data_IF_261826122996
#
_entry.id   IF_261826122996
#
_cell.length_a   1.000
_cell.length_b   1.000
_cell.length_c   1.000
_cell.angle_alpha   90.00
_cell.angle_beta   90.00
_cell.angle_gamma   90.00
#
_symmetry.space_group_name_H-M   'P 1'
#
loop_
_entity.id
_entity.type
_entity.pdbx_description
1 polymer ?
#
# COMPACT_ATOMS: atom_id res chain seq x y z
N UNK A 1 -26.12 86.02 7.73
CA UNK A 1 -25.41 84.94 6.39
C UNK A 1 -24.14 84.13 6.85
N UNK A 2 -23.33 85.26 7.82
CA UNK A 2 -21.92 84.26 8.19
C UNK A 2 -21.80 82.92 8.58
N UNK A 3 -22.66 82.88 9.68
CA UNK A 3 -22.42 81.96 10.75
C UNK A 3 -22.99 80.82 9.59
N UNK A 4 -24.60 81.08 8.42
CA UNK A 4 -24.44 79.71 8.00
C UNK A 4 -23.72 79.15 7.18
N UNK A 5 -22.61 80.14 6.48
CA UNK A 5 -21.44 79.39 5.35
C UNK A 5 -20.38 78.56 6.52
N UNK A 6 -19.94 79.36 7.85
CA UNK A 6 -19.36 78.52 8.85
C UNK A 6 -20.01 76.91 9.15
N UNK A 7 -21.49 76.99 9.09
CA UNK A 7 -21.79 75.94 10.07
C UNK A 7 -21.41 74.51 8.56
N UNK A 8 -22.27 75.31 7.51
CA UNK A 8 -22.18 74.11 6.13
C UNK A 8 -20.42 73.86 6.44
N UNK A 9 -19.29 74.82 5.97
CA UNK A 9 -17.91 74.44 5.61
C UNK A 9 -17.74 72.94 7.39
N UNK A 10 -18.23 73.40 8.12
CA UNK A 10 -17.60 72.63 9.47
C UNK A 10 -18.90 70.98 8.53
N UNK A 11 -19.55 70.87 8.51
CA UNK A 11 -20.36 69.47 8.17
C UNK A 11 -19.85 69.06 7.26
N UNK A 12 -19.33 69.77 5.83
CA UNK A 12 -18.43 69.35 4.62
C UNK A 12 -17.37 68.11 5.64
N UNK A 13 -16.58 69.45 6.27
CA UNK A 13 -15.33 68.88 6.80
C UNK A 13 -15.56 67.28 7.82
N UNK A 14 -16.57 67.13 8.72
CA UNK A 14 -16.77 66.00 9.01
C UNK A 14 -17.29 65.31 8.30
N UNK A 15 -17.78 65.56 7.33
CA UNK A 15 -17.96 64.15 6.18
C UNK A 15 -17.06 63.57 5.54
N UNK A 16 -16.22 64.98 5.56
CA UNK A 16 -15.15 64.22 4.15
C UNK A 16 -14.21 63.54 5.31
N UNK A 17 -13.79 64.33 6.87
CA UNK A 17 -12.97 62.98 7.48
C UNK A 17 -13.52 61.74 7.47
N UNK A 18 -14.91 61.76 8.03
CA UNK A 18 -16.03 60.38 8.21
C UNK A 18 -15.29 59.69 7.20
N UNK A 19 -15.78 60.17 5.77
CA UNK A 19 -15.35 58.98 4.57
C UNK A 19 -14.27 58.86 4.81
N UNK A 20 -12.69 59.92 4.88
CA UNK A 20 -11.30 59.27 4.96
C UNK A 20 -10.95 58.15 5.67
N UNK A 21 -11.60 58.18 7.14
CA UNK A 21 -11.97 57.05 7.81
C UNK A 21 -12.36 55.74 7.23
N UNK A 22 -12.99 55.84 6.71
CA UNK A 22 -13.75 55.00 6.10
C UNK A 22 -12.91 54.14 5.32
N UNK A 23 -12.77 54.68 4.13
CA UNK A 23 -11.62 54.32 2.96
C UNK A 23 -10.41 53.68 3.75
N UNK A 24 -9.24 54.25 4.68
CA UNK A 24 -8.70 53.85 5.49
C UNK A 24 -8.74 52.48 6.22
N UNK A 25 -10.18 52.35 6.46
CA UNK A 25 -10.48 51.49 7.34
C UNK A 25 -10.66 49.91 6.48
N UNK A 26 -10.87 50.33 5.15
CA UNK A 26 -11.78 49.43 3.88
C UNK A 26 -10.60 49.38 3.59
N UNK A 27 -9.27 49.90 3.04
CA UNK A 27 -8.00 49.48 2.76
C UNK A 27 -7.41 48.25 3.88
N UNK A 28 -7.24 48.67 5.24
CA UNK A 28 -6.89 47.87 5.65
C UNK A 28 -7.67 46.38 5.99
N UNK A 29 -8.61 46.49 6.03
CA UNK A 29 -9.83 45.48 5.63
C UNK A 29 -9.27 44.58 4.28
N UNK A 30 -8.50 44.87 2.96
CA UNK A 30 -8.79 44.53 1.75
C UNK A 30 -7.01 44.05 2.09
N UNK A 31 -5.98 44.77 2.79
CA UNK A 31 -5.03 43.92 2.88
C UNK A 31 -5.06 43.11 4.18
N UNK A 32 -5.50 42.77 4.87
CA UNK A 32 -5.98 41.50 5.92
C UNK A 32 -6.20 40.48 5.60
N UNK A 33 -7.38 40.60 4.44
CA UNK A 33 -7.95 39.84 3.74
C UNK A 33 -6.83 39.14 2.28
N UNK A 34 -6.33 39.87 1.94
CA UNK A 34 -5.00 39.76 0.67
C UNK A 34 -4.27 38.82 1.57
N UNK A 35 -3.27 38.78 2.73
CA UNK A 35 -2.91 37.98 3.30
C UNK A 35 -3.75 36.70 3.94
N UNK A 36 -4.35 36.72 4.09
CA UNK A 36 -5.32 35.56 4.97
C UNK A 36 -5.53 34.53 3.44
N UNK A 37 -5.58 35.69 2.39
CA UNK A 37 -6.21 34.49 1.57
C UNK A 37 -5.21 33.88 0.74
N UNK A 38 -3.76 34.40 0.84
CA UNK A 38 -2.43 33.98 0.82
C UNK A 38 -2.09 33.13 1.41
N UNK A 39 -2.20 33.12 2.35
CA UNK A 39 -1.70 32.13 3.59
C UNK A 39 -2.55 31.28 3.62
N UNK A 40 -3.79 30.92 3.15
CA UNK A 40 -4.93 29.85 2.27
C UNK A 40 -4.17 29.25 1.38
N UNK A 41 -3.83 29.79 0.41
CA UNK A 41 -3.59 29.10 -0.56
C UNK A 41 -2.33 28.35 -0.47
N UNK A 42 -1.51 29.17 0.30
CA UNK A 42 0.26 28.24 0.51
C UNK A 42 -0.02 26.88 1.14
N UNK A 43 -0.98 27.22 2.36
CA UNK A 43 -1.48 25.99 2.99
C UNK A 43 -1.95 25.26 2.14
N UNK A 44 -2.94 25.53 1.31
CA UNK A 44 -3.65 24.33 0.53
C UNK A 44 -2.57 23.94 -0.39
N UNK A 45 -1.57 24.86 -1.54
CA UNK A 45 -0.71 24.15 -2.07
C UNK A 45 0.11 23.04 -1.50
N UNK A 46 0.66 23.39 -0.55
CA UNK A 46 1.44 22.25 0.40
C UNK A 46 1.11 21.06 0.96
N UNK A 47 -0.38 21.21 0.99
CA UNK A 47 -1.12 19.91 1.12
C UNK A 47 -1.34 19.08 0.17
N UNK A 48 -2.09 20.13 -0.50
CA UNK A 48 -1.92 18.95 -2.48
C UNK A 48 -0.62 18.58 -3.01
N UNK A 49 0.05 19.37 -2.39
CA UNK A 49 1.72 18.28 -2.72
C UNK A 49 1.90 17.04 -1.91
N UNK A 50 1.95 17.42 -0.28
CA UNK A 50 1.91 16.09 0.36
C UNK A 50 1.34 15.15 -0.21
N UNK A 51 -0.02 15.41 -0.31
CA UNK A 51 -1.09 14.11 -0.88
C UNK A 51 -0.52 13.45 -1.91
N UNK A 52 0.02 14.28 -3.05
CA UNK A 52 0.41 14.05 -4.50
C UNK A 52 1.81 13.41 -4.22
N UNK A 53 2.65 13.16 -3.05
CA UNK A 53 3.75 12.84 -2.93
C UNK A 53 3.29 10.99 -2.50
N UNK A 54 2.46 11.40 -1.21
CA UNK A 54 1.89 9.96 -0.80
C UNK A 54 1.79 8.97 -1.34
N UNK A 55 0.62 9.52 -2.28
CA UNK A 55 0.06 8.57 -3.38
C UNK A 55 1.02 8.25 -4.16
N UNK A 56 2.18 9.06 -5.14
CA UNK A 56 2.80 8.68 -5.77
C UNK A 56 3.59 7.24 -5.41
N UNK A 57 4.55 7.54 -3.93
CA UNK A 57 4.94 6.70 -2.90
C UNK A 57 4.29 5.43 -3.16
N UNK A 58 3.02 5.95 -2.38
CA UNK A 58 2.30 4.46 -2.44
C UNK A 58 2.28 3.59 -4.07
N UNK A 59 1.80 4.29 -5.25
CA UNK A 59 1.99 3.93 -6.39
C UNK A 59 3.12 2.91 -6.61
N UNK A 60 4.18 3.16 -6.19
CA UNK A 60 5.87 2.93 -6.54
C UNK A 60 5.76 1.70 -5.78
N UNK A 61 5.42 1.70 -4.86
CA UNK A 61 5.28 0.43 -3.68
C UNK A 61 4.70 -0.67 -3.94
N UNK A 62 3.63 -0.55 -4.46
CA UNK A 62 2.84 -1.34 -5.20
C UNK A 62 3.30 -2.35 -6.48
N UNK A 63 3.83 -0.92 -7.45
CA UNK A 63 4.48 -1.31 -8.66
C UNK A 63 5.66 -2.44 -8.50
N UNK A 64 6.54 -2.26 -7.65
CA UNK A 64 8.03 -2.81 -6.82
C UNK A 64 7.13 -4.10 -6.60
N UNK A 65 6.14 -4.52 -5.57
CA UNK A 65 5.71 -5.49 -5.38
C UNK A 65 5.02 -6.77 -6.55
N UNK A 66 4.56 -5.92 -7.00
CA UNK A 66 3.93 -6.60 -8.39
C UNK A 66 4.85 -7.25 -9.48
N UNK A 67 5.94 -6.66 -9.24
CA UNK A 67 6.97 -6.94 -10.26
C UNK A 67 8.10 -7.60 -9.79
N UNK A 68 7.75 -7.79 -7.94
CA UNK A 68 8.57 -9.03 -7.55
C UNK A 68 7.80 -10.26 -7.66
N UNK A 69 6.47 -9.98 -7.54
CA UNK A 69 6.06 -11.59 -7.69
C UNK A 69 5.69 -11.79 -9.51
N UNK A 70 5.62 -10.85 -10.04
CA UNK A 70 5.96 -11.52 -11.38
C UNK A 70 7.70 -12.46 -11.76
N UNK A 71 8.52 -11.42 -11.31
CA UNK A 71 9.80 -12.01 -11.03
C UNK A 71 9.82 -13.77 -10.57
N UNK A 72 9.09 -13.69 -9.66
CA UNK A 72 9.27 -14.80 -8.90
C UNK A 72 8.25 -15.91 -9.33
N UNK A 73 7.53 -15.32 -10.50
CA UNK A 73 6.08 -16.90 -11.11
C UNK A 73 7.40 -16.80 -12.27
N UNK A 74 7.95 -15.95 -12.97
CA UNK A 74 8.92 -16.26 -14.22
C UNK A 74 9.83 -17.30 -13.42
N UNK A 75 10.75 -17.10 -12.84
CA UNK A 75 11.81 -18.02 -12.01
C UNK A 75 10.98 -19.41 -11.63
N UNK A 76 9.83 -18.79 -11.30
CA UNK A 76 9.16 -20.58 -10.81
C UNK A 76 8.50 -21.24 -11.83
N UNK A 77 8.55 -20.66 -13.06
CA UNK A 77 8.05 -21.44 -14.12
C UNK A 77 8.56 -21.97 -15.00
N UNK A 78 9.81 -21.30 -14.64
CA UNK A 78 11.42 -21.92 -15.58
C UNK A 78 11.40 -23.69 -14.51
N UNK A 79 11.42 -23.68 -13.43
CA UNK A 79 11.86 -24.91 -12.76
C UNK A 79 10.85 -25.92 -12.64
N UNK A 80 9.79 -25.63 -13.07
CA UNK A 80 8.63 -26.03 -13.19
C UNK A 80 8.90 -27.65 -14.23
N UNK A 81 8.71 -28.83 -14.14
CA UNK A 81 9.22 -29.64 -14.75
C UNK A 81 7.70 -30.26 -15.46
N UNK A 82 7.68 -31.02 -16.74
CA UNK A 82 6.50 -31.37 -17.07
C UNK A 82 6.05 -32.64 -16.25
N UNK A 83 4.49 -32.74 -16.03
CA UNK A 83 4.14 -33.78 -15.21
C UNK A 83 3.83 -35.31 -16.08
N UNK A 84 4.25 -36.02 -15.52
CA UNK A 84 4.48 -37.34 -16.31
C UNK A 84 3.21 -37.76 -16.42
N UNK A 85 3.04 -38.45 -17.86
CA UNK A 85 1.89 -39.16 -18.22
C UNK A 85 1.28 -40.60 -17.57
N UNK A 86 0.05 -40.75 -17.64
CA UNK A 86 -0.88 -41.89 -16.52
C UNK A 86 -0.32 -42.93 -17.17
N UNK A 87 -0.22 -43.51 -16.07
CA UNK A 87 0.01 -45.24 -15.67
C UNK A 87 1.34 -45.68 -16.23
N UNK A 88 2.65 -44.24 -16.29
CA UNK A 88 3.62 -44.89 -16.10
C UNK A 88 3.98 -45.77 -14.70
N UNK A 89 5.04 -46.61 -14.58
CA UNK A 89 5.26 -46.92 -13.01
C UNK A 89 6.16 -46.51 -12.51
N UNK A 90 6.33 -46.39 -10.90
CA UNK A 90 7.13 -45.47 -10.18
C UNK A 90 6.67 -43.64 -10.26
N UNK A 91 4.86 -43.67 -10.70
CA UNK A 91 4.57 -42.36 -10.48
C UNK A 91 4.11 -41.99 -9.51
N UNK A 92 4.71 -40.82 -8.23
CA UNK A 92 3.88 -40.46 -7.00
C UNK A 92 2.82 -39.52 -7.18
N UNK A 93 1.41 -39.07 -6.66
CA UNK A 93 0.76 -38.44 -7.11
C UNK A 93 0.60 -37.42 -5.67
N UNK A 94 0.54 -36.32 -5.87
CA UNK A 94 1.00 -35.21 -4.57
C UNK A 94 -0.84 -34.47 -4.67
N UNK A 95 -1.26 -34.25 -3.84
CA UNK A 95 -2.12 -33.69 -3.70
C UNK A 95 -2.54 -32.38 -2.39
N UNK A 96 -2.04 -31.35 -2.51
CA UNK A 96 -2.01 -30.48 -1.92
C UNK A 96 -3.63 -29.56 -1.59
N UNK A 97 -4.10 -29.55 -0.84
CA UNK A 97 -5.72 -28.41 -0.40
C UNK A 97 -4.85 -26.98 0.30
N UNK A 98 -5.63 -26.27 -0.27
CA UNK A 98 -4.82 -24.78 -0.23
C UNK A 98 -5.89 -24.39 1.23
N UNK A 99 -5.29 -23.52 1.81
CA UNK A 99 -5.97 -22.56 3.03
C UNK A 99 -7.15 -21.90 2.61
N UNK A 100 -7.40 -21.50 0.91
CA UNK A 100 -9.14 -21.11 0.48
C UNK A 100 -9.61 -22.02 0.13
N UNK A 101 -9.68 -23.75 0.25
CA UNK A 101 -10.15 -24.71 0.25
C UNK A 101 -9.41 -25.32 -1.34
N UNK A 102 -8.95 -24.54 -2.02
CA UNK A 102 -8.52 -25.20 -3.39
C UNK A 102 -8.12 -26.50 -3.34
N UNK A 103 -7.82 -27.45 -4.26
CA UNK A 103 -7.09 -27.91 -4.28
C UNK A 103 -6.45 -28.78 -5.68
N UNK A 104 -4.93 -28.70 -5.30
CA UNK A 104 -4.16 -29.13 -6.10
C UNK A 104 -3.63 -30.48 -6.54
N UNK A 105 -3.53 -31.13 -7.70
CA UNK A 105 -2.98 -32.55 -7.57
C UNK A 105 -2.24 -32.22 -8.74
N UNK A 106 -0.59 -33.11 -8.38
CA UNK A 106 0.18 -33.03 -9.68
C UNK A 106 1.26 -34.14 -9.77
N UNK A 107 1.64 -35.08 -10.87
CA UNK A 107 2.43 -36.25 -10.52
C UNK A 107 3.49 -35.45 -10.51
N UNK A 108 4.37 -36.96 -10.33
CA UNK A 108 6.12 -36.33 -10.34
C UNK A 108 6.72 -38.03 -10.23
N UNK A 109 7.75 -37.77 -10.99
CA UNK A 109 8.52 -39.30 -10.98
C UNK A 109 9.14 -39.63 -9.68
N UNK A 110 9.01 -40.72 -8.99
CA UNK A 110 9.38 -41.23 -7.23
C UNK A 110 10.89 -40.71 -7.29
N UNK A 111 11.69 -40.37 -7.76
CA UNK A 111 13.02 -39.88 -7.79
C UNK A 111 13.08 -38.29 -7.97
N UNK A 112 12.06 -37.74 -8.13
CA UNK A 112 12.29 -36.13 -8.24
C UNK A 112 11.76 -35.40 -6.88
N UNK A 113 10.92 -36.62 -6.15
CA UNK A 113 10.06 -35.92 -5.15
C UNK A 113 11.08 -35.80 -3.85
N UNK A 114 12.32 -36.17 -3.73
CA UNK A 114 13.29 -35.98 -2.78
C UNK A 114 14.09 -34.05 -2.63
N UNK A 115 14.49 -34.34 -3.93
CA UNK A 115 15.07 -32.98 -4.34
C UNK A 115 14.05 -31.81 -4.51
N UNK A 116 12.96 -32.04 -4.59
CA UNK A 116 12.01 -30.94 -4.98
C UNK A 116 11.32 -29.98 -3.72
N UNK A 117 11.38 -30.93 -2.26
CA UNK A 117 10.85 -30.68 -1.33
C UNK A 117 11.82 -30.19 -0.29
N UNK A 118 13.51 -30.48 -0.43
CA UNK A 118 14.20 -30.59 0.18
C UNK A 118 15.27 -29.24 0.22
N UNK A 119 15.18 -28.29 -0.53
CA UNK A 119 15.79 -27.18 -1.05
C UNK A 119 15.21 -25.57 -0.48
N UNK A 120 14.35 -25.87 0.39
CA UNK A 120 13.32 -24.66 1.13
C UNK A 120 14.41 -24.27 2.77
N UNK A 121 14.89 -25.07 3.01
CA UNK A 121 15.98 -25.10 4.67
C UNK A 121 16.90 -24.72 4.81
N UNK A 122 17.68 -23.76 3.67
CA UNK A 122 18.88 -22.48 4.09
C UNK A 122 18.46 -21.64 4.97
N UNK A 123 17.35 -21.52 5.44
CA UNK A 123 17.74 -20.19 6.32
C UNK A 123 18.17 -20.44 7.74
N UNK A 124 19.80 -19.93 7.99
CA UNK A 124 20.82 -19.82 9.25
C UNK A 124 20.50 -20.15 10.30
N UNK A 125 19.80 -19.86 10.92
CA UNK A 125 18.38 -19.66 12.23
C UNK A 125 17.48 -20.73 12.37
N UNK A 126 17.42 -21.50 11.56
CA UNK A 126 16.24 -22.85 12.07
C UNK A 126 16.78 -24.54 12.99
N UNK A 127 16.41 -23.94 14.04
CA UNK A 127 17.09 -25.50 15.43
C UNK A 127 16.68 -26.44 14.78
N UNK A 128 17.50 -27.48 14.52
CA UNK A 128 17.22 -28.98 14.39
C UNK A 128 15.98 -29.70 14.89
N UNK A 129 15.34 -30.26 13.70
CA UNK A 129 14.09 -31.48 13.76
C UNK A 129 14.68 -32.87 12.46
N UNK A 130 15.75 -33.35 13.34
CA UNK A 130 15.48 -34.78 12.19
C UNK A 130 14.47 -35.29 11.78
N UNK A 131 14.16 -35.57 10.47
CA UNK A 131 13.57 -36.05 9.84
C UNK A 131 13.79 -37.54 9.05
N UNK A 132 13.73 -38.40 10.04
CA UNK A 132 14.23 -39.78 9.31
C UNK A 132 13.12 -40.22 8.12
N UNK A 133 13.53 -40.00 7.25
CA UNK A 133 12.41 -40.90 5.99
C UNK A 133 12.52 -42.21 5.71
N UNK A 134 11.77 -42.57 6.87
CA UNK A 134 11.45 -44.11 6.41
C UNK A 134 10.23 -44.38 4.77
N UNK A 135 11.56 -45.00 3.93
CA UNK A 135 10.87 -45.60 3.07
C UNK A 135 10.08 -46.97 3.44
N UNK A 136 9.05 -46.44 3.32
CA UNK A 136 7.66 -47.73 3.41
C UNK A 136 6.51 -47.49 2.29
N UNK A 137 6.44 -48.36 1.70
CA UNK A 137 5.94 -49.09 0.40
C UNK A 137 4.50 -49.42 1.23
N UNK A 138 3.83 -48.31 1.91
CA UNK A 138 2.25 -48.35 1.68
C UNK A 138 1.85 -46.54 1.86
N UNK A 139 0.50 -47.24 1.16
CA UNK A 139 0.04 -45.52 1.12
C UNK A 139 -0.19 -44.75 2.17
N UNK A 140 0.23 -43.84 2.12
CA UNK A 140 -0.19 -43.25 3.66
C UNK A 140 -0.70 -41.84 3.56
N UNK A 141 -1.91 -41.22 3.88
CA UNK A 141 -2.93 -39.72 3.55
C UNK A 141 -2.14 -39.28 4.92
N UNK A 142 -1.08 -38.31 5.08
CA UNK A 142 -0.65 -37.23 5.57
C UNK A 142 -1.46 -36.14 5.75
N UNK A 143 -2.25 -36.33 6.70
CA UNK A 143 -3.28 -35.37 7.05
C UNK A 143 -2.43 -34.06 7.80
N UNK A 144 -2.18 -33.34 7.30
CA UNK A 144 -1.35 -32.08 7.65
C UNK A 144 -2.47 -30.96 8.45
N UNK A 145 -3.00 -31.19 9.68
CA UNK A 145 -3.82 -29.94 9.65
C UNK A 145 -3.08 -29.34 10.73
N UNK A 146 -3.29 -28.15 10.03
CA UNK A 146 -2.19 -27.21 10.46
C UNK A 146 -3.23 -26.28 11.63
N UNK A 147 -2.90 -26.19 13.10
CA UNK A 147 -3.84 -25.69 14.00
C UNK A 147 -3.76 -24.12 14.41
N UNK A 148 -4.18 -23.04 13.96
CA UNK A 148 -3.69 -21.81 13.99
C UNK A 148 -3.74 -21.53 15.45
N UNK A 149 -2.72 -21.31 16.58
CA UNK A 149 -2.77 -20.73 17.75
C UNK A 149 -3.42 -19.05 17.85
N UNK A 150 -4.77 -19.12 18.88
CA UNK A 150 -5.12 -18.11 18.71
C UNK A 150 -4.63 -17.34 19.89
N UNK A 151 -3.91 -16.02 19.61
CA UNK A 151 -2.89 -15.13 20.38
C UNK A 151 -4.41 -14.15 21.01
N UNK A 152 -4.60 -14.66 22.56
CA UNK A 152 -4.95 -13.55 23.22
C UNK A 152 -4.42 -12.33 23.24
#
# INVERSE_FOLDING_TARGET
MYKQISFLVYQQNEEYEASLRLDRAKERQRFLRSQLEHEQDVERRMHDREEREEQDRLAHRELRIENWYRQIRLDLFSRVTAEPPEGLQGIVHLRNKLPDGTRLSRRFYGNQLMETAAEDDEDPNNEHHDTEAEVTEQVEVVDLTFSPKRNE
#
